data_IF_467111988535
#
_entry.id   IF_467111988535
#
_cell.length_a   1.000
_cell.length_b   1.000
_cell.length_c   1.000
_cell.angle_alpha   90.00
_cell.angle_beta   90.00
_cell.angle_gamma   90.00
#
_symmetry.space_group_name_H-M   'P 1'
#
loop_
_entity.id
_entity.type
_entity.pdbx_description
1 polymer ?
#
# COMPACT_ATOMS: atom_id res chain seq x y z
N UNK A 1 -23.35 -6.03 17.12
CA UNK A 1 -22.00 -4.88 17.56
C UNK A 1 -21.11 -5.41 15.90
N UNK A 2 -20.54 -4.75 15.28
CA UNK A 2 -20.00 -4.90 14.18
C UNK A 2 -18.28 -5.33 13.96
N UNK A 3 -18.23 -6.46 13.38
CA UNK A 3 -16.92 -7.26 14.00
C UNK A 3 -16.21 -6.75 13.19
N UNK A 4 -14.88 -5.96 13.89
CA UNK A 4 -13.47 -5.17 13.53
C UNK A 4 -12.30 -6.50 12.60
N UNK A 5 -11.99 -5.88 12.05
CA UNK A 5 -11.21 -6.53 10.84
C UNK A 5 -9.84 -5.72 10.68
N UNK A 6 -8.69 -6.05 11.19
CA UNK A 6 -7.71 -5.57 10.83
C UNK A 6 -6.89 -5.84 9.48
N UNK A 7 -6.40 -4.82 8.92
CA UNK A 7 -5.64 -5.04 7.27
C UNK A 7 -4.46 -4.31 7.59
N UNK A 8 -3.29 -4.65 6.96
CA UNK A 8 -2.06 -3.93 6.85
C UNK A 8 -1.72 -3.58 5.29
N UNK A 9 -1.23 -2.39 5.36
CA UNK A 9 -0.45 -1.95 4.02
C UNK A 9 1.05 -1.61 3.76
N UNK A 10 1.55 -1.75 3.07
CA UNK A 10 2.89 -1.54 3.16
C UNK A 10 2.99 0.03 2.35
N UNK A 11 4.24 0.87 2.85
CA UNK A 11 4.19 1.73 2.62
C UNK A 11 6.05 1.40 1.72
N UNK A 12 6.35 0.78 0.87
CA UNK A 12 7.25 0.50 0.60
C UNK A 12 8.24 2.15 -0.65
N UNK A 13 9.58 2.48 -0.01
CA UNK A 13 9.53 3.60 -0.48
C UNK A 13 11.27 3.25 -1.12
N UNK A 14 11.67 3.84 -1.87
CA UNK A 14 13.10 3.37 -3.10
C UNK A 14 12.97 4.60 -3.91
N UNK A 15 14.41 5.50 -3.42
CA UNK A 15 14.74 5.98 -4.56
C UNK A 15 13.78 7.72 -4.61
N UNK A 16 13.27 7.63 -3.42
CA UNK A 16 11.83 8.83 -3.69
C UNK A 16 10.88 7.92 -4.10
N UNK A 17 10.09 6.76 -4.45
CA UNK A 17 9.10 6.13 -5.00
C UNK A 17 8.49 5.30 -4.20
N UNK A 18 7.42 5.10 -4.78
CA UNK A 18 7.00 4.19 -3.82
C UNK A 18 6.17 2.96 -4.60
N UNK A 19 6.31 1.61 -4.36
CA UNK A 19 6.14 0.87 -5.09
C UNK A 19 4.64 0.16 -4.86
N UNK A 20 3.94 0.10 -5.85
CA UNK A 20 2.66 0.12 -5.52
C UNK A 20 2.23 -1.31 -6.72
N UNK A 21 1.21 -2.63 -6.44
CA UNK A 21 0.72 -3.00 -7.57
C UNK A 21 -0.56 -2.33 -8.16
N UNK A 22 -1.04 -3.07 -9.29
CA UNK A 22 -1.85 -2.35 -10.49
C UNK A 22 -2.52 -3.72 -10.40
N UNK A 23 -4.55 -3.20 -10.56
CA UNK A 23 -5.19 -4.39 -10.37
C UNK A 23 -5.22 -4.52 -11.01
N UNK A 24 -5.58 -5.98 -11.68
CA UNK A 24 -5.44 -6.45 -13.08
C UNK A 24 -6.37 -6.18 -13.60
N UNK A 25 -6.78 -6.61 -14.77
CA UNK A 25 -7.66 -6.35 -16.30
C UNK A 25 -9.17 -6.42 -15.95
N UNK A 26 -9.26 -7.55 -14.96
CA UNK A 26 -10.94 -7.99 -14.59
C UNK A 26 -11.25 -8.04 -13.15
N UNK A 27 -10.33 -7.27 -12.59
CA UNK A 27 -10.64 -6.70 -11.34
C UNK A 27 -11.54 -5.42 -11.36
N UNK A 28 -12.61 -5.59 -10.30
CA UNK A 28 -13.12 -4.14 -10.78
C UNK A 28 -12.43 -3.35 -10.88
N UNK A 29 -12.32 -1.95 -10.94
CA UNK A 29 -11.50 -0.86 -11.02
C UNK A 29 -10.54 -1.45 -11.88
N UNK A 30 -10.54 -1.56 -12.91
CA UNK A 30 -9.13 -2.07 -13.39
C UNK A 30 -8.13 -0.23 -13.93
N UNK A 31 -6.91 -1.29 -13.61
CA UNK A 31 -5.38 -0.12 -13.62
C UNK A 31 -5.62 0.88 -12.60
N UNK A 32 -6.21 1.31 -11.32
CA UNK A 32 -6.25 1.04 -10.17
C UNK A 32 -5.01 1.00 -9.36
N UNK A 33 -3.88 1.38 -9.08
CA UNK A 33 -2.69 1.18 -8.22
C UNK A 33 -3.70 1.09 -6.88
N UNK A 34 -2.79 0.21 -5.93
CA UNK A 34 -2.72 -0.23 -4.41
C UNK A 34 -1.85 -0.45 -3.67
N UNK A 35 -2.01 -0.46 -2.69
CA UNK A 35 -0.81 -0.75 -1.98
C UNK A 35 -0.51 -1.86 -1.58
N UNK A 36 0.37 -3.09 -1.20
CA UNK A 36 0.18 -4.16 -0.73
C UNK A 36 -0.10 -4.47 0.56
N UNK A 37 0.06 -5.75 0.98
CA UNK A 37 -0.53 -5.97 2.12
C UNK A 37 -1.91 -6.62 2.38
N UNK A 38 -2.62 -7.10 3.52
CA UNK A 38 -3.88 -8.09 3.58
C UNK A 38 -4.33 -8.04 4.53
N UNK A 39 -4.87 -8.88 5.22
CA UNK A 39 -5.67 -9.01 6.31
C UNK A 39 -4.61 -9.72 7.65
N UNK A 40 -5.13 -8.98 8.82
CA UNK A 40 -4.40 -9.85 10.34
C UNK A 40 -4.96 -10.80 9.77
N UNK A 41 -4.34 -11.92 10.22
CA UNK A 41 -4.81 -13.24 11.08
C UNK A 41 -4.94 -13.24 11.93
N UNK A 42 -5.34 -14.55 12.99
CA UNK A 42 -5.85 -14.32 14.31
C UNK A 42 -4.08 -15.25 14.86
N UNK A 43 -3.55 -14.54 15.63
CA UNK A 43 -2.37 -15.25 16.17
C UNK A 43 -1.34 -14.59 15.59
N UNK A 44 -0.82 -13.82 14.40
CA UNK A 44 -0.22 -12.49 14.43
C UNK A 44 -0.33 -11.59 14.44
N UNK A 45 0.82 -10.58 14.33
CA UNK A 45 1.04 -9.31 14.64
C UNK A 45 1.19 -8.81 13.26
N UNK A 46 0.64 -7.28 13.37
CA UNK A 46 0.64 -6.27 12.18
C UNK A 46 1.67 -6.75 11.29
N UNK A 47 3.05 -6.10 11.79
CA UNK A 47 4.32 -6.79 10.91
C UNK A 47 4.26 -8.16 10.35
N UNK A 48 3.73 -8.74 11.36
CA UNK A 48 3.95 -10.32 10.65
C UNK A 48 2.99 -10.62 9.74
N UNK A 49 2.15 -10.13 9.52
CA UNK A 49 0.70 -10.02 8.50
C UNK A 49 1.61 -9.79 7.43
N UNK A 50 1.94 -8.10 7.53
CA UNK A 50 2.88 -7.57 6.43
C UNK A 50 3.62 -8.31 5.74
N UNK A 51 4.87 -8.89 6.54
CA UNK A 51 5.69 -10.00 5.74
C UNK A 51 4.85 -10.90 5.25
N UNK A 52 4.37 -11.94 5.38
CA UNK A 52 3.62 -13.10 4.85
C UNK A 52 3.09 -12.13 3.98
N UNK A 53 2.07 -11.34 3.60
CA UNK A 53 1.41 -11.04 2.49
C UNK A 53 2.35 -10.54 1.22
N UNK A 54 3.72 -9.83 1.67
CA UNK A 54 4.65 -9.44 0.71
C UNK A 54 5.29 -10.20 0.35
N UNK A 55 5.44 -11.26 1.09
CA UNK A 55 5.99 -12.94 0.42
C UNK A 55 5.24 -13.05 -0.36
N UNK A 56 3.95 -13.04 -0.12
CA UNK A 56 2.97 -14.16 -1.03
C UNK A 56 2.32 -13.31 -2.52
N UNK A 57 2.45 -12.47 -2.41
CA UNK A 57 1.75 -11.27 -3.22
C UNK A 57 2.56 -11.05 -4.25
N UNK A 58 3.70 -10.00 -3.74
CA UNK A 58 4.93 -9.75 -4.24
C UNK A 58 6.42 -10.46 -4.56
N UNK A 59 6.44 -11.86 -3.51
CA UNK A 59 7.67 -12.14 -3.61
C UNK A 59 8.79 -11.78 -2.84
N UNK A 60 8.39 -11.03 -2.47
CA UNK A 60 9.61 -9.81 -1.61
C UNK A 60 9.57 -10.47 -0.17
N UNK A 61 10.86 -10.17 0.00
CA UNK A 61 10.96 -10.22 2.37
C UNK A 61 11.15 -8.96 2.62
N UNK A 62 10.41 -8.45 3.30
CA UNK A 62 10.22 -6.89 3.75
C UNK A 62 10.54 -6.90 5.66
N UNK A 63 11.06 -5.86 5.41
CA UNK A 63 11.16 -5.80 7.09
C UNK A 63 10.39 -3.97 7.34
N UNK A 64 9.10 -4.56 8.10
CA UNK A 64 8.37 -3.01 8.46
C UNK A 64 9.26 -2.68 9.63
N UNK A 65 9.20 -1.27 9.26
CA UNK A 65 10.52 -0.48 10.71
C UNK A 65 9.53 0.26 11.18
N UNK A 66 8.69 1.23 10.51
CA UNK A 66 7.98 2.07 11.73
C UNK A 66 5.80 1.98 11.36
N UNK A 67 5.61 2.21 12.21
CA UNK A 67 4.33 2.51 12.05
C UNK A 67 3.27 4.04 12.03
N UNK A 68 3.08 4.19 10.70
CA UNK A 68 3.04 5.18 9.91
C UNK A 68 1.04 6.03 10.59
N UNK A 69 0.35 5.31 10.08
CA UNK A 69 -1.37 6.32 10.77
C UNK A 69 -2.08 4.48 10.63
N UNK A 70 -3.32 4.80 10.81
CA UNK A 70 -4.29 4.39 10.30
C UNK A 70 -5.85 5.12 10.34
N UNK A 71 -6.91 4.13 9.05
CA UNK A 71 -7.98 4.68 9.03
C UNK A 71 -8.75 3.62 9.40
N UNK A 72 -10.26 3.72 9.98
CA UNK A 72 -11.18 3.27 9.88
C UNK A 72 -12.01 3.65 8.87
N UNK A 73 -13.23 2.44 8.46
CA UNK A 73 -14.30 2.23 7.68
C UNK A 73 -15.32 0.85 7.99
N UNK A 74 -16.43 1.36 7.71
CA UNK A 74 -17.37 0.40 7.51
C UNK A 74 -17.91 0.29 6.38
N UNK A 75 -17.42 -0.98 5.40
CA UNK A 75 -17.85 -1.98 4.30
C UNK A 75 -18.74 -3.02 4.91
N UNK A 76 -19.96 -3.04 3.94
CA UNK A 76 -20.54 -3.97 4.36
C UNK A 76 -21.27 -4.81 5.34
N UNK A 77 -21.25 -4.00 6.43
CA UNK A 77 -21.34 -4.08 7.25
C UNK A 77 -20.50 -4.86 8.22
N UNK A 78 -18.94 -4.78 8.38
CA UNK A 78 -17.97 -4.78 8.96
C UNK A 78 -17.22 -3.66 9.13
N UNK A 79 -16.71 -3.31 10.45
CA UNK A 79 -15.93 -2.43 10.36
C UNK A 79 -14.24 -2.68 10.21
N UNK A 80 -13.88 -2.13 9.18
CA UNK A 80 -12.41 -2.41 8.69
C UNK A 80 -11.26 -1.14 9.11
N UNK A 81 -10.19 -1.89 10.15
CA UNK A 81 -8.85 -0.77 10.65
C UNK A 81 -7.95 -1.07 9.54
N UNK A 82 -7.54 -0.42 8.87
CA UNK A 82 -6.36 -0.05 7.93
C UNK A 82 -5.45 0.43 8.81
N UNK A 83 -4.05 -0.24 8.72
CA UNK A 83 -2.79 0.07 9.23
C UNK A 83 -1.84 -0.13 8.81
N UNK A 84 -0.94 1.67 8.09
CA UNK A 84 0.02 1.49 7.19
C UNK A 84 1.54 1.35 7.93
N UNK A 85 2.10 0.57 7.27
CA UNK A 85 3.76 0.43 7.43
C UNK A 85 4.82 0.65 6.83
N UNK A 86 5.61 2.13 7.36
CA UNK A 86 7.10 2.23 6.35
C UNK A 86 7.89 0.59 6.50
N UNK A 87 8.21 0.89 5.13
CA UNK A 87 9.00 -0.71 4.73
C UNK A 87 10.23 0.10 4.06
N UNK A 88 11.57 0.48 4.60
CA UNK A 88 12.36 1.01 4.00
C UNK A 88 13.38 0.01 2.81
N UNK A 89 13.14 -1.42 3.29
CA UNK A 89 14.41 -1.94 3.23
C UNK A 89 13.27 -3.44 2.65
N UNK A 90 13.72 -3.92 1.70
CA UNK A 90 13.08 -5.21 1.03
C UNK A 90 14.32 -6.29 0.40
N UNK A 91 13.88 -7.24 0.29
CA UNK A 91 14.49 -8.21 -0.68
C UNK A 91 14.03 -9.10 -1.84
N UNK A 92 14.56 -9.27 -2.83
CA UNK A 92 13.87 -9.92 -4.15
C UNK A 92 13.58 -8.98 -4.63
N UNK A 93 13.35 -9.47 -6.23
CA UNK A 93 12.49 -8.60 -7.27
C UNK A 93 11.00 -8.79 -7.10
N UNK A 94 10.38 -7.56 -6.58
CA UNK A 94 8.77 -7.17 -6.70
C UNK A 94 8.31 -7.64 -7.80
N UNK A 95 7.28 -9.05 -7.95
CA UNK A 95 7.04 -9.40 -8.76
C UNK A 95 5.24 -9.70 -8.62
N UNK A 96 4.37 -9.36 -9.18
CA UNK A 96 3.30 -9.06 -9.26
C UNK A 96 2.50 -10.60 -9.07
N UNK A 97 2.42 -11.51 -8.01
CA UNK A 97 1.80 -12.78 -8.17
C UNK A 97 0.25 -12.76 -8.38
N UNK A 98 -0.47 -11.35 -8.30
CA UNK A 98 -2.22 -11.33 -8.49
C UNK A 98 -2.41 -10.27 -9.35
N UNK A 99 -1.28 -9.53 -9.47
CA UNK A 99 -1.10 -8.09 -9.85
C UNK A 99 -0.45 -7.96 -11.49
N UNK A 100 -0.90 -6.82 -12.36
CA UNK A 100 0.26 -6.30 -13.22
C UNK A 100 1.42 -5.94 -12.48
N UNK A 101 2.39 -6.02 -13.12
CA UNK A 101 3.53 -5.53 -12.40
C UNK A 101 3.67 -4.36 -11.58
N UNK A 102 4.51 -4.83 -10.80
CA UNK A 102 4.70 -3.20 -9.43
C UNK A 102 5.42 -2.34 -10.15
N UNK A 103 5.12 -1.75 -9.84
CA UNK A 103 5.88 -0.25 -10.18
C UNK A 103 6.00 0.76 -9.06
N UNK A 104 7.18 0.93 -9.18
CA UNK A 104 7.91 2.67 -8.55
C UNK A 104 7.14 3.76 -9.21
N UNK A 105 6.50 4.15 -7.91
CA UNK A 105 5.77 5.62 -8.65
C UNK A 105 6.13 6.76 -7.79
N UNK A 106 6.49 7.97 -8.35
CA UNK A 106 6.83 8.79 -7.61
C UNK A 106 6.49 9.95 -6.28
N UNK A 107 7.53 9.72 -5.45
CA UNK A 107 6.66 10.19 -4.20
C UNK A 107 6.21 11.58 -4.21
N UNK A 108 6.82 12.27 -5.12
CA UNK A 108 6.55 13.85 -5.11
C UNK A 108 6.11 14.16 -5.99
N UNK A 109 4.78 14.93 -6.05
CA UNK A 109 4.30 16.31 -6.43
C UNK A 109 4.91 16.77 -6.15
N UNK A 110 5.88 17.62 -7.20
CA UNK A 110 6.03 19.26 -6.91
C UNK A 110 5.04 20.51 -6.97
N UNK A 111 4.78 21.01 -6.23
CA UNK A 111 4.74 22.45 -6.80
C UNK A 111 5.50 22.80 -5.70
N UNK A 112 6.87 23.38 -5.64
CA UNK A 112 7.25 24.40 -4.49
C UNK A 112 8.94 23.66 -4.12
N UNK A 113 9.53 24.06 -4.00
CA UNK A 113 10.76 24.00 -3.34
C UNK A 113 11.12 23.70 -2.29
N UNK A 114 12.47 22.51 -1.89
CA UNK A 114 12.92 21.96 -0.94
C UNK A 114 12.69 22.32 0.48
N UNK A 115 12.20 20.45 0.83
CA UNK A 115 11.81 20.59 2.08
C UNK A 115 12.98 19.39 3.08
N UNK A 116 13.68 19.79 4.05
CA UNK A 116 14.79 19.33 5.08
C UNK A 116 14.22 17.68 5.30
N UNK A 117 15.20 17.23 5.35
CA UNK A 117 15.22 16.03 5.97
C UNK A 117 14.31 15.54 7.68
N UNK A 118 13.30 15.02 7.63
CA UNK A 118 12.65 14.83 8.55
C UNK A 118 11.29 14.72 8.79
N UNK A 119 10.21 14.85 7.29
CA UNK A 119 8.93 14.48 7.31
C UNK A 119 8.38 13.35 6.06
N UNK A 120 7.98 12.42 6.86
CA UNK A 120 7.53 11.53 5.91
C UNK A 120 6.38 11.79 5.47
N UNK A 121 6.10 12.60 4.59
CA UNK A 121 5.13 13.44 4.06
C UNK A 121 5.25 13.44 2.50
N UNK A 122 4.78 12.21 1.75
CA UNK A 122 3.44 12.27 0.81
C UNK A 122 2.82 10.89 0.09
N UNK A 123 3.27 10.02 0.86
CA UNK A 123 2.41 8.47 0.52
C UNK A 123 1.14 8.63 1.37
N UNK A 124 1.40 9.42 2.08
CA UNK A 124 -0.16 9.64 3.40
C UNK A 124 -1.14 10.76 2.58
N UNK A 125 -0.77 11.67 1.54
CA UNK A 125 -1.72 12.60 0.84
C UNK A 125 -1.94 12.06 -0.13
N UNK A 126 -1.26 10.29 -1.01
CA UNK A 126 -1.82 9.73 -2.60
C UNK A 126 -3.07 9.09 -1.68
N UNK A 127 -3.28 8.76 -0.30
CA UNK A 127 -4.76 7.72 0.07
C UNK A 127 -5.70 8.38 -0.27
N UNK A 128 -6.37 7.58 -1.24
CA UNK A 128 -8.15 8.18 -1.42
C UNK A 128 -8.90 7.06 -1.39
N UNK A 129 -9.92 6.83 -0.21
CA UNK A 129 -10.37 5.66 0.52
C UNK A 129 -11.43 5.16 -0.82
N UNK A 130 -11.16 4.09 -1.33
CA UNK A 130 -12.00 3.71 -2.43
C UNK A 130 -13.19 2.56 -1.80
N UNK A 131 -14.12 2.56 -2.28
CA UNK A 131 -15.28 2.13 -1.62
C UNK A 131 -15.17 0.50 -1.71
N UNK A 132 -14.11 0.04 -1.91
CA UNK A 132 -13.78 -1.33 -1.80
C UNK A 132 -13.21 -1.95 -0.46
N UNK A 133 -13.86 -3.34 -0.07
CA UNK A 133 -13.36 -3.92 1.33
C UNK A 133 -12.13 -3.80 1.64
N UNK A 134 -11.24 -4.25 0.72
CA UNK A 134 -9.58 -4.70 1.41
C UNK A 134 -8.26 -3.99 0.90
N UNK A 135 -8.63 -2.69 0.29
CA UNK A 135 -6.84 -1.88 -0.27
C UNK A 135 -8.02 -0.92 -0.86
N UNK A 136 -6.73 0.20 -0.15
CA UNK A 136 -6.94 1.98 -0.61
C UNK A 136 -6.35 1.82 -2.05
N UNK A 137 -6.61 2.43 -3.21
CA UNK A 137 -6.46 2.72 -4.36
C UNK A 137 -5.91 4.39 -4.71
N UNK A 138 -4.91 3.50 -5.63
CA UNK A 138 -4.39 5.07 -5.77
C UNK A 138 -4.49 5.55 -7.49
N UNK A 139 -5.27 6.56 -7.87
CA UNK A 139 -5.03 6.96 -9.41
C UNK A 139 -3.31 6.63 -10.04
N UNK A 140 -3.34 6.03 -11.44
CA UNK A 140 -2.04 6.27 -12.16
C UNK A 140 -2.17 7.72 -12.52
N UNK A 141 -0.78 8.03 -12.43
CA UNK A 141 -0.38 9.19 -13.32
C UNK A 141 -0.33 9.57 -14.93
N UNK A 142 -0.94 10.50 -15.20
CA UNK A 142 -1.27 11.07 -16.76
C UNK A 142 -0.08 10.01 -17.50
N UNK A 143 -0.43 9.48 -18.13
CA UNK A 143 0.78 8.64 -19.07
C UNK A 143 1.42 9.72 -20.33
N UNK A 144 2.24 10.48 -19.45
CA UNK A 144 2.97 11.60 -20.76
C UNK A 144 3.18 10.85 -21.95
N UNK A 145 2.31 10.86 -22.88
CA UNK A 145 3.02 10.05 -24.14
C UNK A 145 3.54 11.50 -25.02
N UNK A 146 4.98 10.86 -24.78
CA UNK A 146 6.43 11.50 -25.59
C UNK A 146 5.63 12.04 -27.04
#
# INVERSE_FOLDING_TARGET
>A
MLKMIDVVAAIIEQDGQILLAQRPPHADQPGMWEFAGGKVEPGESQPQALVRELQEEMGIIARPACYIASHQREVSGRRIHLHAWWVPHFQGTPLAHYHTPAALVPSHRSAGPRSRPGRYSSAARLYRPAPHPFRPLIRPPPRHRF
#
